data_IF_219692908252
#
_entry.id   IF_219692908252
#
_cell.length_a   1.000
_cell.length_b   1.000
_cell.length_c   1.000
_cell.angle_alpha   90.00
_cell.angle_beta   90.00
_cell.angle_gamma   90.00
#
_symmetry.space_group_name_H-M   'P 1'
#
loop_
_entity.id
_entity.type
_entity.pdbx_description
1 polymer ?
#
# COMPACT_ATOMS: atom_id res chain seq x y z
N UNK A 1 -2.71 13.20 7.03
CA UNK A 1 -1.71 12.25 7.59
C UNK A 1 -1.13 11.25 6.59
N UNK A 2 0.32 11.56 6.33
CA UNK A 2 0.67 10.63 5.27
C UNK A 2 0.81 9.22 5.68
N UNK A 3 0.57 7.87 4.77
CA UNK A 3 0.26 6.82 4.90
C UNK A 3 1.22 6.18 3.84
N UNK A 4 2.18 4.92 4.34
CA UNK A 4 2.46 3.98 3.65
C UNK A 4 1.58 2.54 3.87
N UNK A 5 0.89 2.13 2.51
CA UNK A 5 0.08 1.06 2.27
C UNK A 5 0.70 0.37 1.56
N UNK A 6 0.91 -1.54 2.39
CA UNK A 6 1.21 -2.38 2.10
C UNK A 6 0.39 -2.76 0.69
N UNK A 7 1.36 -3.17 -0.47
CA UNK A 7 0.97 -3.55 -1.58
C UNK A 7 -0.14 -4.42 -1.59
N UNK A 8 -0.55 -5.46 -0.51
CA UNK A 8 -1.16 -6.71 -0.72
C UNK A 8 -2.76 -6.25 -0.23
N UNK A 9 -2.66 -4.69 0.51
CA UNK A 9 -4.16 -3.90 0.50
C UNK A 9 -4.68 -3.09 -0.96
N UNK A 10 -3.23 -3.23 -1.35
CA UNK A 10 -3.54 -2.12 -3.34
C UNK A 10 -4.40 -3.53 -4.02
N UNK A 11 -3.65 -4.73 -3.79
CA UNK A 11 -4.09 -5.81 -4.80
C UNK A 11 -6.00 -6.40 -4.59
N UNK A 12 -5.69 -6.14 -3.01
CA UNK A 12 -6.96 -6.66 -2.55
C UNK A 12 -8.09 -5.69 -2.96
N UNK A 13 -8.20 -4.33 -3.16
CA UNK A 13 -8.80 -3.42 -3.31
C UNK A 13 -9.32 -3.50 -4.69
N UNK A 14 -8.99 -4.12 -4.97
CA UNK A 14 -9.27 -4.64 -6.40
C UNK A 14 -10.18 -5.53 -7.10
N UNK A 15 -10.69 -6.38 -5.77
CA UNK A 15 -11.60 -7.56 -5.80
C UNK A 15 -12.92 -7.32 -5.61
N UNK A 16 -13.04 -6.27 -4.52
CA UNK A 16 -14.56 -5.98 -4.36
C UNK A 16 -14.31 -4.84 -4.00
N UNK A 17 -15.38 -3.83 -4.26
CA UNK A 17 -15.45 -2.63 -4.82
C UNK A 17 -15.98 -1.92 -2.89
N UNK A 18 -16.90 -3.21 -1.90
CA UNK A 18 -16.99 -2.38 -0.84
C UNK A 18 -16.11 -2.96 0.24
N UNK A 19 -15.21 -3.30 -0.20
CA UNK A 19 -14.30 -3.90 0.71
C UNK A 19 -13.79 -2.75 1.78
N UNK A 20 -12.92 -3.35 2.54
CA UNK A 20 -12.03 -2.06 3.28
C UNK A 20 -10.68 -1.94 2.90
N UNK A 21 -10.30 -2.55 2.36
CA UNK A 21 -8.78 -2.37 1.09
C UNK A 21 -9.36 -1.28 0.11
N UNK A 22 -10.74 -1.31 -0.59
CA UNK A 22 -11.00 -0.49 -1.72
C UNK A 22 -11.69 0.57 -0.86
N UNK A 23 -11.94 1.17 0.34
CA UNK A 23 -12.49 2.14 1.24
C UNK A 23 -10.99 2.91 1.43
N UNK A 24 -9.93 2.12 1.73
CA UNK A 24 -8.91 2.69 1.80
C UNK A 24 -7.87 3.37 0.43
N UNK A 25 -8.37 2.90 -0.33
CA UNK A 25 -8.15 3.48 -1.76
C UNK A 25 -8.73 5.04 -2.05
N UNK A 26 -10.40 5.10 -1.35
CA UNK A 26 -11.06 6.11 -1.91
C UNK A 26 -11.06 6.96 -0.88
N UNK A 27 -10.51 6.83 -0.13
CA UNK A 27 -9.96 7.81 1.32
C UNK A 27 -8.89 8.46 0.50
N UNK A 28 -7.87 7.93 -0.28
CA UNK A 28 -6.76 8.52 -0.87
C UNK A 28 -7.33 9.48 -2.08
N UNK A 29 -8.09 9.03 -2.85
CA UNK A 29 -8.70 8.86 -4.16
C UNK A 29 -9.46 10.81 -3.39
N UNK A 30 -10.15 11.10 -2.55
CA UNK A 30 -10.93 11.69 -1.87
C UNK A 30 -9.88 12.63 -1.25
N UNK A 31 -8.58 12.39 -0.92
CA UNK A 31 -7.54 13.30 -0.02
C UNK A 31 -7.92 13.36 1.30
N UNK A 32 -8.26 12.27 1.55
CA UNK A 32 -8.38 12.25 3.43
C UNK A 32 -6.98 11.35 4.01
N UNK A 33 -6.24 11.13 3.21
CA UNK A 33 -5.07 10.53 3.57
C UNK A 33 -4.19 10.87 1.95
N UNK A 34 -2.68 11.10 2.66
CA UNK A 34 -1.51 11.05 1.54
C UNK A 34 -1.02 9.84 1.61
N UNK A 35 -0.74 9.26 0.17
CA UNK A 35 -0.42 7.71 0.18
C UNK A 35 1.43 8.40 -0.83
N UNK A 36 2.17 7.73 0.60
CA UNK A 36 3.25 7.77 0.15
C UNK A 36 4.04 7.01 -0.28
N UNK A 37 4.70 6.52 -1.49
CA UNK A 37 5.19 5.11 -2.22
C UNK A 37 6.43 5.15 -2.42
N UNK A 38 7.14 4.02 -2.58
CA UNK A 38 8.36 4.93 -3.64
C UNK A 38 8.47 3.62 -5.11
N UNK A 39 9.90 3.48 -5.43
CA UNK A 39 9.94 3.12 -6.90
C UNK A 39 9.74 1.35 -6.63
N UNK A 40 10.35 1.00 -5.49
CA UNK A 40 10.07 -0.68 -5.07
C UNK A 40 8.79 -0.93 -4.87
N UNK A 41 7.41 -0.20 -4.31
CA UNK A 41 6.51 -0.55 -4.38
C UNK A 41 5.95 -0.68 -5.54
N UNK A 42 6.00 0.20 -6.40
CA UNK A 42 5.35 0.39 -7.93
C UNK A 42 5.83 -0.45 -8.58
N UNK A 43 6.76 -0.59 -9.03
CA UNK A 43 7.54 -1.97 -9.59
C UNK A 43 6.86 -3.20 -9.26
N UNK A 44 6.54 -3.65 -7.82
CA UNK A 44 5.96 -4.97 -7.25
C UNK A 44 4.54 -5.07 -7.64
N UNK A 45 3.78 -3.58 -7.31
CA UNK A 45 2.80 -3.86 -7.92
C UNK A 45 2.18 -3.66 -8.94
N UNK A 46 2.79 -3.17 -10.04
CA UNK A 46 2.75 -3.04 -11.57
C UNK A 46 2.64 -4.73 -12.01
N UNK A 47 3.62 -5.35 -11.48
CA UNK A 47 3.94 -7.10 -11.49
C UNK A 47 2.93 -7.86 -11.13
N UNK A 48 2.59 -7.21 -10.03
CA UNK A 48 1.09 -8.15 -9.21
C UNK A 48 -0.01 -8.29 -9.72
N UNK A 49 -0.79 -6.76 -9.95
CA UNK A 49 -1.57 -6.39 -10.73
C UNK A 49 -1.93 -7.16 -11.86
N UNK A 50 -1.17 -7.59 -12.62
CA UNK A 50 -0.68 -7.84 -14.02
C UNK A 50 -0.70 -9.14 -13.91
N UNK A 51 -0.66 -10.15 -13.07
CA UNK A 51 -0.68 -11.48 -12.45
C UNK A 51 -2.39 -11.96 -13.29
N UNK A 52 -1.62 -12.90 -13.96
CA UNK A 52 -3.36 -13.89 -14.38
C UNK A 52 -4.07 -13.90 -13.28
N UNK A 53 -3.98 -14.43 -11.90
CA UNK A 53 -4.60 -14.95 -11.19
C UNK A 53 -5.34 -13.56 -10.28
N UNK A 54 -4.35 -12.67 -10.11
CA UNK A 54 -5.06 -11.53 -9.89
C UNK A 54 -6.28 -10.32 -11.05
N UNK A 55 -5.82 -10.74 -12.44
CA UNK A 55 -6.72 -10.23 -13.46
C UNK A 55 -8.10 -10.73 -13.48
N UNK A 56 -7.88 -12.18 -12.85
CA UNK A 56 -9.35 -12.88 -13.16
C UNK A 56 -10.10 -12.95 -11.88
N UNK A 57 -8.96 -12.16 -10.73
CA UNK A 57 -10.32 -12.29 -9.20
C UNK A 57 -10.64 -10.46 -9.17
N UNK A 58 -9.99 -9.69 -10.17
CA UNK A 58 -10.28 -8.53 -9.84
C UNK A 58 -11.71 -7.89 -11.09
N UNK A 59 -12.09 -6.63 -10.32
CA UNK A 59 -13.26 -6.10 -11.06
C UNK A 59 -12.56 -5.66 -12.06
N UNK A 60 -13.26 -5.57 -13.26
CA UNK A 60 -13.32 -4.63 -14.31
C UNK A 60 -11.80 -4.98 -15.08
N UNK A 61 -10.83 -6.62 -14.75
CA UNK A 61 -10.33 -7.15 -15.34
C UNK A 61 -9.02 -6.08 -15.52
N UNK A 62 -8.17 -6.91 -16.83
CA UNK A 62 -6.69 -5.84 -17.59
C UNK A 62 -7.38 -4.44 -17.85
N UNK A 63 -8.37 -4.00 -18.22
CA UNK A 63 -8.51 -2.72 -18.59
C UNK A 63 -8.39 -1.93 -16.99
N UNK A 64 -9.49 -2.25 -16.45
CA UNK A 64 -8.86 -1.33 -14.84
C UNK A 64 -8.23 -1.62 -14.24
N UNK A 65 -7.52 -2.59 -14.21
CA UNK A 65 -5.62 -2.83 -13.69
C UNK A 65 -4.92 -1.87 -14.18
N UNK A 66 -4.59 -1.33 -15.68
CA UNK A 66 -3.76 -0.94 -16.14
C UNK A 66 -4.27 0.67 -15.89
N UNK A 67 -5.82 1.09 -15.59
CA UNK A 67 -6.03 2.62 -15.10
C UNK A 67 -6.03 2.67 -14.01
N UNK A 68 -5.87 2.01 -13.04
CA UNK A 68 -5.69 2.08 -11.55
C UNK A 68 -3.88 2.52 -11.43
N UNK A 69 -3.11 1.63 -12.17
CA UNK A 69 -1.72 1.82 -12.07
C UNK A 69 -1.43 3.40 -12.74
N UNK A 70 -1.85 3.74 -13.82
CA UNK A 70 -1.85 5.19 -14.04
C UNK A 70 -2.72 6.20 -13.19
N UNK A 71 -3.56 5.92 -12.36
CA UNK A 71 -3.89 6.69 -11.50
C UNK A 71 -3.09 7.07 -10.00
N UNK A 72 -2.52 5.87 -10.14
CA UNK A 72 -1.44 5.50 -8.65
C UNK A 72 -0.44 6.53 -9.27
N UNK A 73 0.38 6.19 -10.15
CA UNK A 73 1.17 7.29 -10.69
C UNK A 73 1.56 8.89 -10.99
N UNK A 74 0.03 9.00 -10.79
CA UNK A 74 0.05 10.23 -10.87
C UNK A 74 -0.43 11.03 -9.67
N UNK A 75 -0.84 10.38 -8.72
CA UNK A 75 -1.80 10.77 -7.95
C UNK A 75 -0.94 10.07 -5.86
N UNK A 76 0.20 9.11 -6.21
CA UNK A 76 0.46 8.41 -4.91
C UNK A 76 1.68 9.80 -4.78
N UNK A 77 2.47 10.37 -3.91
CA UNK A 77 3.75 11.32 -3.47
C UNK A 77 4.88 9.46 -3.70
N UNK A 78 5.51 9.96 -4.53
CA UNK A 78 7.09 9.27 -4.46
C UNK A 78 8.21 9.94 -4.02
N UNK A 79 8.71 8.72 -2.93
CA UNK A 79 9.70 9.58 -2.17
C UNK A 79 11.32 8.23 -2.92
N UNK A 80 12.03 8.75 -3.19
CA UNK A 80 13.43 7.85 -3.03
C UNK A 80 14.09 7.35 -1.86
N UNK A 81 14.15 6.16 -1.34
CA UNK A 81 14.66 5.66 -0.33
C UNK A 81 16.36 5.40 0.01
N UNK A 82 17.08 5.41 0.68
CA UNK A 82 18.06 5.11 0.70
C UNK A 82 18.20 3.64 1.03
N UNK A 83 19.44 3.68 0.12
CA UNK A 83 19.75 2.01 0.43
C UNK A 83 21.51 1.52 0.76
N UNK A 84 21.06 0.64 1.13
CA UNK A 84 20.42 -0.33 1.34
C UNK A 84 19.17 -0.62 2.57
N UNK A 85 18.73 -1.19 2.37
CA UNK A 85 17.64 -1.10 3.20
C UNK A 85 17.49 -1.60 4.64
N UNK A 86 17.41 -1.61 5.93
CA UNK A 86 17.53 -2.35 7.09
C UNK A 86 16.56 -3.56 6.91
N UNK A 87 16.99 -4.95 7.60
CA UNK A 87 16.36 -5.86 7.03
C UNK A 87 15.33 -5.88 8.58
N UNK A 88 14.05 -5.51 8.94
CA UNK A 88 13.10 -5.31 9.85
C UNK A 88 12.06 -6.30 9.93
N UNK A 89 11.58 -6.41 8.81
CA UNK A 89 10.34 -7.56 8.42
C UNK A 89 10.76 -8.74 8.08
N UNK A 90 10.20 -9.70 8.88
CA UNK A 90 10.57 -11.66 8.18
C UNK A 90 10.38 -11.23 6.85
N UNK A 91 9.22 -10.79 6.32
CA UNK A 91 9.74 -10.80 4.73
C UNK A 91 10.14 -9.30 4.21
N UNK A 92 11.37 -9.44 3.64
CA UNK A 92 12.11 -8.81 2.78
C UNK A 92 11.46 -7.97 2.09
N UNK A 93 10.28 -8.13 1.49
CA UNK A 93 10.00 -7.22 0.46
C UNK A 93 9.00 -6.77 1.10
N UNK A 94 8.41 -6.18 2.29
CA UNK A 94 8.25 -5.72 3.38
C UNK A 94 9.03 -4.18 3.92
N UNK A 95 9.68 -4.57 3.95
CA UNK A 95 11.14 -3.70 4.31
C UNK A 95 10.96 -2.50 3.91
N UNK A 96 10.65 -1.91 2.62
CA UNK A 96 10.34 -0.72 2.04
C UNK A 96 9.18 0.24 2.91
N UNK A 97 8.46 -0.08 3.52
CA UNK A 97 7.33 -0.20 4.17
C UNK A 97 7.70 1.15 5.83
N UNK A 98 8.76 -0.04 6.21
CA UNK A 98 9.43 0.27 7.50
C UNK A 98 10.73 1.79 7.05
N UNK A 99 11.34 1.35 6.03
CA UNK A 99 11.95 2.44 5.37
C UNK A 99 11.35 3.65 4.87
N UNK A 100 10.50 3.66 4.81
CA UNK A 100 9.43 4.92 4.41
C UNK A 100 9.00 5.57 6.11
N UNK A 101 8.90 5.21 6.94
CA UNK A 101 8.93 5.66 8.26
C UNK A 101 9.83 5.97 8.91
N UNK A 102 11.12 5.22 9.05
CA UNK A 102 12.50 5.62 9.57
C UNK A 102 13.00 6.57 8.92
N UNK A 103 13.08 6.70 7.24
CA UNK A 103 13.51 7.71 6.57
C UNK A 103 12.54 9.25 6.68
N UNK A 104 11.39 9.22 7.49
CA UNK A 104 11.05 10.42 7.64
C UNK A 104 9.83 10.69 6.83
N UNK A 105 9.72 9.54 5.97
CA UNK A 105 8.69 9.88 5.14
C UNK A 105 7.08 9.99 5.34
N UNK A 106 6.53 8.49 6.04
CA UNK A 106 5.13 8.82 6.58
C UNK A 106 4.95 8.50 8.20
N UNK A 107 4.00 9.16 8.58
CA UNK A 107 3.20 9.17 9.66
C UNK A 107 2.86 7.71 10.06
N UNK A 108 2.58 6.42 9.02
CA UNK A 108 1.62 5.54 9.52
C UNK A 108 1.85 4.42 8.38
N UNK A 109 2.14 3.03 8.76
CA UNK A 109 2.00 1.91 7.61
C UNK A 109 0.81 1.61 8.01
N UNK A 110 0.15 1.09 6.81
CA UNK A 110 -1.28 0.38 6.71
C UNK A 110 -1.33 -0.82 6.47
N UNK A 111 -1.56 -1.57 7.21
CA UNK A 111 -1.20 -2.88 6.71
C UNK A 111 -2.11 -4.18 7.56
N UNK A 112 -2.34 -5.38 6.87
CA UNK A 112 -3.34 -6.21 7.46
C UNK A 112 -2.18 -7.89 7.74
N UNK A 113 -1.20 -7.70 7.16
CA UNK A 113 -0.04 -8.57 7.47
C UNK A 113 -0.04 -8.96 9.21
N UNK A 114 0.03 -10.06 9.56
CA UNK A 114 0.60 -10.50 10.53
C UNK A 114 2.26 -9.98 11.06
N UNK A 115 3.30 -10.22 10.07
CA UNK A 115 4.21 -9.93 10.36
C UNK A 115 4.70 -8.63 10.38
N UNK A 116 3.91 -7.59 9.72
CA UNK A 116 4.02 -6.21 9.74
C UNK A 116 3.43 -5.85 11.31
N UNK A 117 2.05 -6.00 11.40
CA UNK A 117 1.39 -5.95 12.85
C UNK A 117 2.11 -6.16 14.07
N UNK A 118 3.27 -7.49 13.92
CA UNK A 118 4.19 -7.66 14.98
C UNK A 118 5.03 -6.58 15.31
N UNK A 119 5.20 -5.37 14.76
CA UNK A 119 5.98 -4.54 15.05
C UNK A 119 5.18 -3.21 15.56
N UNK A 120 3.87 -3.42 15.58
CA UNK A 120 3.20 -1.88 16.12
C UNK A 120 3.93 -1.19 16.98
N UNK A 121 4.88 -2.16 18.17
CA UNK A 121 5.23 -1.39 19.53
C UNK A 121 6.54 -0.46 18.66
N UNK A 122 7.06 -0.90 17.90
CA UNK A 122 8.05 -0.17 17.39
C UNK A 122 8.14 0.84 16.23
N UNK A 123 6.57 0.63 15.44
CA UNK A 123 5.92 1.27 14.22
C UNK A 123 4.95 1.61 14.35
N UNK A 124 4.05 2.64 13.60
CA UNK A 124 2.80 3.15 13.84
C UNK A 124 2.02 2.13 12.84
N UNK A 125 1.28 1.81 13.55
CA UNK A 125 0.80 0.68 12.23
C UNK A 125 -0.62 0.26 12.42
N UNK A 126 -1.71 0.28 11.73
CA UNK A 126 -2.93 0.30 11.03
C UNK A 126 -3.62 -0.42 10.59
N UNK A 127 -4.36 -1.63 10.44
CA UNK A 127 -5.03 -2.16 9.71
C UNK A 127 -5.37 -1.11 9.17
N UNK A 128 -6.79 -1.59 8.01
CA UNK A 128 -7.11 -0.90 6.91
C UNK A 128 -8.64 -0.55 7.54
N UNK A 129 -9.05 -1.29 8.46
CA UNK A 129 -10.29 -0.96 9.58
C UNK A 129 -9.88 -0.16 10.39
N UNK A 130 -9.37 0.01 11.30
CA UNK A 130 -8.54 0.80 12.26
C UNK A 130 -8.54 1.82 11.49
N UNK A 131 -7.62 2.31 10.24
CA UNK A 131 -7.99 3.49 9.46
C UNK A 131 -9.32 4.06 9.29
N UNK A 132 -9.53 3.39 8.91
CA UNK A 132 -11.38 3.80 7.86
C UNK A 132 -11.98 4.54 8.92
N UNK A 133 -11.95 3.81 10.39
CA UNK A 133 -12.90 4.12 11.48
C UNK A 133 -11.61 5.47 12.55
N UNK A 134 -10.84 5.42 11.80
CA UNK A 134 -10.15 7.09 12.62
C UNK A 134 -10.48 7.89 11.42
N UNK A 135 -10.92 7.85 10.16
CA UNK A 135 -11.49 8.42 9.57
C UNK A 135 -13.12 9.33 9.85
#
# INVERSE_FOLDING_TARGET
MKCAIDTNLLISSTFKLTSTPALVLAAWRMRKIEWVSCEEQLTELALALLRPRVIARSIGGLALAHKLLQEIQLGCTLKSLKHPLPPVCRDPHDDFLFALYDQGHVDMIISGDKDVLALKDSYPTLTARELIDLL
#
